data_IF_057910386252
#
_entry.id   IF_057910386252
#
_cell.length_a   1.000
_cell.length_b   1.000
_cell.length_c   1.000
_cell.angle_alpha   90.00
_cell.angle_beta   90.00
_cell.angle_gamma   90.00
#
_symmetry.space_group_name_H-M   'P 1'
#
loop_
_entity.id
_entity.type
_entity.pdbx_description
1 polymer ?
#
# COMPACT_ATOMS: atom_id res chain seq x y z
N UNK A 1 13.39 45.29 40.21
CA UNK A 1 14.39 43.81 39.20
C UNK A 1 13.55 42.87 39.12
N UNK A 2 13.10 42.67 38.12
CA UNK A 2 11.63 41.50 37.76
C UNK A 2 11.68 40.19 37.24
N UNK A 3 11.14 39.06 38.15
CA UNK A 3 11.52 37.71 38.36
C UNK A 3 10.14 37.41 37.32
N UNK A 4 10.91 37.54 35.90
CA UNK A 4 10.49 37.28 34.53
C UNK A 4 9.58 35.51 34.31
N UNK A 5 8.66 35.70 33.86
CA UNK A 5 7.94 34.35 34.12
C UNK A 5 8.16 33.00 32.76
N UNK A 6 9.66 32.59 32.92
CA UNK A 6 10.08 31.76 31.99
C UNK A 6 9.98 30.00 32.76
N UNK A 7 9.64 29.49 33.61
CA UNK A 7 9.28 28.65 33.91
C UNK A 7 8.20 27.87 34.02
N UNK A 8 7.57 28.65 33.87
CA UNK A 8 5.53 27.99 33.52
C UNK A 8 5.30 27.32 31.97
N UNK A 9 6.18 27.89 31.20
CA UNK A 9 6.21 27.52 29.64
C UNK A 9 7.34 26.13 29.24
N UNK A 10 7.77 25.75 30.23
CA UNK A 10 8.71 24.30 30.47
C UNK A 10 8.11 22.98 30.93
N UNK A 11 7.07 23.67 32.22
CA UNK A 11 6.65 22.40 32.38
C UNK A 11 5.00 21.90 31.90
N UNK A 12 4.26 23.02 31.10
CA UNK A 12 3.28 22.17 30.43
C UNK A 12 3.51 21.45 29.01
N UNK A 13 5.11 21.42 28.89
CA UNK A 13 5.79 20.38 27.66
C UNK A 13 5.89 18.95 27.67
N UNK A 14 5.81 18.50 28.85
CA UNK A 14 6.75 17.55 29.31
C UNK A 14 6.04 16.44 29.95
N UNK A 15 4.48 16.66 29.45
CA UNK A 15 3.58 14.95 29.78
C UNK A 15 3.06 14.77 28.85
N UNK A 16 2.84 15.33 27.65
CA UNK A 16 2.31 14.32 26.61
C UNK A 16 3.10 14.02 25.54
N UNK A 17 3.04 12.35 25.59
CA UNK A 17 3.66 11.82 24.39
C UNK A 17 3.39 12.22 23.21
N UNK A 18 4.47 12.41 22.36
CA UNK A 18 4.18 12.82 20.76
C UNK A 18 2.68 12.61 20.08
N UNK A 19 2.44 11.25 20.36
CA UNK A 19 1.38 10.42 19.89
C UNK A 19 0.34 11.01 20.14
N UNK A 20 0.11 11.75 21.58
CA UNK A 20 -0.67 12.09 21.86
C UNK A 20 -1.14 13.47 22.04
N UNK A 21 -0.01 14.23 21.02
CA UNK A 21 -0.24 15.86 21.12
C UNK A 21 -1.69 16.47 20.35
N UNK A 22 -1.70 15.97 19.34
CA UNK A 22 -3.23 16.03 17.98
C UNK A 22 -4.59 15.78 18.82
N UNK A 23 -4.34 14.60 20.00
CA UNK A 23 -5.75 14.48 20.38
C UNK A 23 -6.02 15.69 21.64
N UNK A 24 -5.09 16.06 22.25
CA UNK A 24 -5.08 17.07 23.23
C UNK A 24 -4.93 18.33 22.72
N UNK A 25 -4.84 18.07 21.71
CA UNK A 25 -5.15 19.98 21.00
C UNK A 25 -6.24 19.93 19.70
N UNK A 26 -7.06 18.86 19.52
CA UNK A 26 -8.77 18.84 19.45
C UNK A 26 -9.50 18.73 20.13
N UNK A 27 -9.01 18.21 21.26
CA UNK A 27 -9.54 17.78 22.44
C UNK A 27 -9.85 19.46 23.43
N UNK A 28 -8.98 20.20 23.14
CA UNK A 28 -8.66 21.55 23.09
C UNK A 28 -9.61 22.50 22.69
N UNK A 29 -9.47 22.12 21.38
CA UNK A 29 -10.17 22.74 20.49
C UNK A 29 -11.44 22.52 20.12
N UNK A 30 -11.87 21.50 20.61
CA UNK A 30 -13.36 21.01 20.69
C UNK A 30 -13.85 21.33 22.20
N UNK A 31 -13.47 21.57 23.62
CA UNK A 31 -13.65 22.59 24.46
C UNK A 31 -13.94 24.10 24.05
N UNK A 32 -12.97 24.57 23.51
CA UNK A 32 -12.97 26.05 23.38
C UNK A 32 -14.12 26.64 22.82
N UNK A 33 -14.56 25.53 21.58
CA UNK A 33 -15.70 25.66 20.46
C UNK A 33 -17.27 25.15 21.36
N UNK A 34 -17.06 24.51 22.24
CA UNK A 34 -18.12 24.21 22.97
C UNK A 34 -18.49 25.51 23.64
N UNK A 35 -17.46 25.76 24.39
CA UNK A 35 -17.47 27.08 25.41
C UNK A 35 -17.94 27.94 24.91
N UNK A 36 -17.52 28.48 23.54
CA UNK A 36 -17.89 29.81 23.05
C UNK A 36 -19.22 29.32 22.25
N UNK A 37 -19.33 28.21 21.80
CA UNK A 37 -21.13 27.95 21.96
C UNK A 37 -22.28 27.95 22.83
N UNK A 38 -21.92 27.68 24.22
CA UNK A 38 -22.68 27.50 25.49
C UNK A 38 -22.41 29.36 25.80
N UNK A 39 -21.52 30.26 25.75
CA UNK A 39 -21.73 31.90 25.89
C UNK A 39 -22.07 32.64 25.29
N UNK A 40 -21.91 32.39 23.50
CA UNK A 40 -22.91 33.13 22.38
C UNK A 40 -23.94 32.08 21.55
N UNK A 41 -24.65 31.48 22.16
CA UNK A 41 -25.71 30.67 21.40
C UNK A 41 -26.34 31.35 20.35
N UNK A 42 -26.23 32.89 19.73
CA UNK A 42 -27.08 33.45 18.31
C UNK A 42 -25.75 33.75 18.00
N UNK A 43 -24.51 33.75 18.04
CA UNK A 43 -23.20 33.79 17.14
C UNK A 43 -22.78 32.46 16.60
N UNK A 44 -22.53 32.17 17.72
CA UNK A 44 -21.93 30.46 17.53
C UNK A 44 -22.86 29.01 16.99
N UNK A 45 -22.82 28.46 15.70
CA UNK A 45 -23.83 27.65 15.48
C UNK A 45 -23.03 26.29 16.07
N UNK A 46 -23.74 25.68 16.70
CA UNK A 46 -23.69 24.03 16.42
C UNK A 46 -22.99 23.03 15.86
N UNK A 47 -23.23 24.02 14.63
CA UNK A 47 -22.67 23.32 13.07
C UNK A 47 -21.08 23.14 13.33
N UNK A 48 -20.82 24.32 14.07
CA UNK A 48 -19.31 24.36 14.54
C UNK A 48 -18.38 22.74 14.46
N UNK A 49 -19.57 22.15 15.33
CA UNK A 49 -18.62 21.35 16.00
C UNK A 49 -18.46 19.64 14.97
N UNK A 50 -18.78 19.85 13.51
CA UNK A 50 -18.63 19.03 12.70
C UNK A 50 -17.27 19.32 12.06
N UNK A 51 -16.64 20.44 12.62
CA UNK A 51 -15.05 20.98 12.23
C UNK A 51 -14.11 19.84 13.01
N UNK A 52 -14.48 19.81 14.16
CA UNK A 52 -13.60 19.19 15.20
C UNK A 52 -13.87 17.23 14.88
N UNK A 53 -14.78 17.36 14.45
CA UNK A 53 -15.49 15.83 13.76
C UNK A 53 -14.70 15.39 12.32
N UNK A 54 -14.54 16.41 11.77
CA UNK A 54 -13.81 15.82 10.64
C UNK A 54 -12.31 15.52 10.86
N UNK A 55 -11.99 16.74 11.57
CA UNK A 55 -10.60 17.42 11.86
C UNK A 55 -9.81 15.97 12.60
N UNK A 56 -10.97 15.33 13.63
CA UNK A 56 -10.69 14.17 14.21
C UNK A 56 -10.72 12.84 13.54
N UNK A 57 -11.54 12.71 12.49
CA UNK A 57 -11.59 11.59 11.38
C UNK A 57 -10.46 11.21 10.54
N UNK A 58 -9.98 12.21 10.45
CA UNK A 58 -8.56 12.29 9.52
C UNK A 58 -6.96 12.19 10.38
N UNK A 59 -7.41 13.00 11.67
CA UNK A 59 -5.94 13.37 12.06
C UNK A 59 -5.67 12.25 13.29
N UNK A 60 -7.02 11.66 13.55
CA UNK A 60 -6.75 10.44 14.99
C UNK A 60 -6.75 9.28 14.46
N UNK A 61 -5.65 8.43 15.30
CA UNK A 61 -5.88 7.27 15.33
C UNK A 61 -7.31 6.35 15.27
N UNK A 62 -7.12 4.85 14.96
CA UNK A 62 -8.28 4.15 14.85
C UNK A 62 -8.58 4.02 16.68
N UNK A 63 -7.71 4.07 17.72
CA UNK A 63 -8.01 3.43 18.91
C UNK A 63 -8.02 4.56 19.31
N UNK A 64 -8.12 6.21 18.97
CA UNK A 64 -8.40 7.54 20.05
C UNK A 64 -9.23 7.77 19.76
N UNK A 65 -10.54 7.94 18.16
CA UNK A 65 -10.98 8.64 17.03
C UNK A 65 -12.47 7.82 18.19
N UNK A 66 -12.84 6.55 18.44
CA UNK A 66 -14.13 6.08 18.97
C UNK A 66 -14.40 7.11 20.35
N UNK A 67 -13.35 7.52 20.85
CA UNK A 67 -13.74 7.63 22.41
C UNK A 67 -13.66 9.74 22.05
N UNK A 68 -12.66 9.76 21.47
CA UNK A 68 -12.83 11.15 21.15
C UNK A 68 -14.57 11.63 19.72
N UNK A 69 -15.33 11.07 19.30
CA UNK A 69 -16.25 11.36 18.92
C UNK A 69 -17.29 11.01 20.14
N UNK A 70 -17.31 10.27 21.66
CA UNK A 70 -18.05 10.21 22.54
C UNK A 70 -17.84 10.95 23.04
N UNK A 71 -16.80 11.67 23.16
CA UNK A 71 -16.78 12.83 23.46
C UNK A 71 -16.88 14.19 23.19
N UNK A 72 -17.00 14.35 22.06
CA UNK A 72 -17.72 15.00 20.87
C UNK A 72 -19.53 14.82 20.90
N UNK A 73 -19.83 13.81 21.24
CA UNK A 73 -21.35 13.63 21.73
C UNK A 73 -22.08 14.40 23.11
N UNK A 74 -20.72 13.55 23.75
CA UNK A 74 -21.28 14.83 25.58
C UNK A 74 -21.10 16.33 25.24
N UNK A 75 -20.25 16.49 24.56
CA UNK A 75 -19.86 18.10 24.69
C UNK A 75 -20.90 18.70 23.65
N UNK A 76 -22.00 18.07 22.59
CA UNK A 76 -22.96 18.40 21.74
C UNK A 76 -24.39 18.06 22.53
N UNK A 77 -24.32 17.47 23.40
CA UNK A 77 -25.36 17.05 24.53
C UNK A 77 -25.28 18.56 25.49
N UNK A 78 -24.36 18.75 26.34
CA UNK A 78 -24.19 19.97 26.97
C UNK A 78 -24.37 21.18 26.04
N UNK A 79 -23.83 21.25 24.40
CA UNK A 79 -24.39 22.71 23.74
C UNK A 79 -26.12 22.33 23.33
N UNK A 80 -27.01 21.69 23.72
CA UNK A 80 -28.34 21.69 23.19
C UNK A 80 -28.63 21.66 24.77
N UNK A 81 -28.53 21.74 25.54
CA UNK A 81 -28.97 22.40 27.05
C UNK A 81 -29.32 23.55 27.26
N UNK A 82 -28.53 23.90 26.16
CA UNK A 82 -28.54 25.99 26.15
C UNK A 82 -29.30 26.40 25.17
N UNK A 83 -30.34 25.56 24.33
CA UNK A 83 -30.82 26.14 23.51
C UNK A 83 -32.14 26.72 23.82
N UNK A 84 -32.41 27.93 23.54
CA UNK A 84 -33.29 28.29 24.62
C UNK A 84 -34.73 28.42 23.53
N UNK A 85 -34.72 27.96 22.14
CA UNK A 85 -35.68 28.34 21.05
C UNK A 85 -35.43 27.14 20.42
N UNK A 86 -36.45 25.73 20.29
CA UNK A 86 -36.39 24.87 20.00
C UNK A 86 -36.91 25.12 18.58
N UNK A 87 -36.67 25.54 17.57
CA UNK A 87 -36.46 25.48 15.88
C UNK A 87 -36.55 24.20 15.28
N UNK A 88 -37.65 23.49 14.36
CA UNK A 88 -37.69 22.37 13.46
C UNK A 88 -36.02 23.02 12.68
N UNK A 89 -35.38 23.55 12.30
CA UNK A 89 -34.30 23.81 11.98
C UNK A 89 -33.34 23.16 12.78
N UNK A 90 -32.95 23.75 14.41
CA UNK A 90 -32.44 23.40 15.09
C UNK A 90 -32.82 21.54 15.58
N UNK A 91 -33.38 21.44 15.14
CA UNK A 91 -33.34 19.53 15.89
C UNK A 91 -33.02 19.26 14.49
N UNK A 92 -33.50 19.41 13.39
CA UNK A 92 -32.80 18.85 12.31
C UNK A 92 -31.24 18.75 12.12
N UNK A 93 -30.71 19.73 12.00
CA UNK A 93 -29.24 20.29 12.58
C UNK A 93 -28.76 18.94 13.97
N UNK A 94 -28.91 18.67 15.04
CA UNK A 94 -28.77 18.42 15.98
C UNK A 94 -29.32 17.07 15.55
N UNK A 95 -29.79 16.29 14.70
CA UNK A 95 -30.32 15.09 14.50
C UNK A 95 -28.98 14.41 13.19
N UNK A 96 -28.88 15.67 12.33
CA UNK A 96 -27.61 15.04 11.25
C UNK A 96 -26.33 15.15 12.05
N UNK A 97 -26.14 16.08 12.72
CA UNK A 97 -24.69 16.19 13.84
C UNK A 97 -24.56 14.37 14.93
N UNK A 98 -25.49 14.12 15.64
CA UNK A 98 -25.66 12.68 15.97
C UNK A 98 -25.53 11.73 14.94
N UNK A 99 -26.57 11.85 13.65
CA UNK A 99 -25.81 10.45 12.77
C UNK A 99 -24.61 10.49 12.02
N UNK A 100 -24.13 11.74 11.85
CA UNK A 100 -22.51 11.82 11.56
C UNK A 100 -21.89 11.37 12.25
N UNK A 101 -21.93 11.98 14.18
CA UNK A 101 -21.34 11.20 14.93
C UNK A 101 -21.42 9.51 15.15
N UNK A 102 -22.53 8.79 14.83
CA UNK A 102 -22.76 7.32 14.70
C UNK A 102 -22.34 6.89 13.30
N UNK A 103 -21.90 7.34 12.19
CA UNK A 103 -21.21 7.19 11.14
C UNK A 103 -19.76 6.64 11.59
N UNK A 104 -19.09 8.30 11.90
CA UNK A 104 -17.70 8.18 12.29
C UNK A 104 -17.28 7.03 13.26
N UNK A 105 -18.25 6.77 14.16
CA UNK A 105 -18.06 5.79 14.70
C UNK A 105 -18.46 4.10 14.57
N UNK A 106 -19.16 3.91 13.77
CA UNK A 106 -19.21 2.64 13.11
C UNK A 106 -18.01 2.41 12.28
N UNK A 107 -17.93 3.28 11.49
CA UNK A 107 -17.12 3.10 10.48
C UNK A 107 -15.23 2.96 11.26
N UNK A 108 -14.79 3.88 12.46
CA UNK A 108 -13.43 3.61 13.42
C UNK A 108 -13.92 2.34 13.94
N UNK A 109 -14.81 1.59 14.06
CA UNK A 109 -14.99 0.27 14.44
C UNK A 109 -14.18 -0.77 13.60
N UNK A 110 -14.79 -0.66 12.54
CA UNK A 110 -14.58 -1.27 11.36
C UNK A 110 -13.09 -1.17 10.90
N UNK A 111 -12.22 0.22 10.85
CA UNK A 111 -11.24 0.15 10.82
C UNK A 111 -10.26 -0.50 11.10
N UNK A 112 -10.34 -0.93 12.54
CA UNK A 112 -9.51 -1.82 13.23
C UNK A 112 -9.00 -3.05 12.99
N UNK A 113 -9.84 -3.81 12.56
CA UNK A 113 -10.04 -4.76 11.81
C UNK A 113 -9.21 -5.59 11.14
N UNK A 114 -8.72 -3.96 10.24
CA UNK A 114 -7.63 -4.66 8.49
C UNK A 114 -6.51 -4.28 9.09
N UNK A 115 -5.89 -3.88 9.99
CA UNK A 115 -4.44 -4.00 10.88
C UNK A 115 -3.48 -2.94 9.80
N UNK A 116 -4.02 -2.68 8.41
CA UNK A 116 -3.14 -1.94 7.73
C UNK A 116 -4.00 -1.36 6.43
N UNK A 117 -5.13 -0.21 7.72
CA UNK A 117 -5.46 0.61 7.11
C UNK A 117 -4.99 2.18 7.16
N UNK A 118 -4.70 3.23 5.90
CA UNK A 118 -4.12 4.16 5.80
C UNK A 118 -2.46 4.36 5.14
N UNK A 119 -1.91 5.30 4.86
CA UNK A 119 -1.03 5.63 4.25
C UNK A 119 0.19 4.96 4.30
N UNK A 120 0.21 4.08 5.91
CA UNK A 120 1.12 3.43 5.92
C UNK A 120 0.87 1.92 5.64
N UNK A 121 -0.14 1.68 5.22
CA UNK A 121 -0.55 0.32 4.48
C UNK A 121 0.01 0.21 3.19
N UNK A 122 -0.32 1.33 1.95
CA UNK A 122 0.46 1.58 0.64
C UNK A 122 1.72 1.29 0.87
N UNK A 123 2.44 2.08 1.91
CA UNK A 123 3.88 1.80 1.88
C UNK A 123 4.45 0.26 2.32
N UNK A 124 3.54 -0.46 2.77
CA UNK A 124 4.05 -1.55 2.79
C UNK A 124 3.92 -2.52 1.81
N UNK A 125 2.66 -2.26 1.14
CA UNK A 125 2.32 -3.09 -0.15
C UNK A 125 3.61 -2.20 -1.18
N UNK A 126 4.32 -1.56 -1.22
CA UNK A 126 5.20 -0.92 -1.95
C UNK A 126 6.41 -1.54 -1.44
N UNK A 127 6.72 -1.73 -0.05
CA UNK A 127 8.21 -2.23 0.76
C UNK A 127 8.49 -4.27 0.04
N UNK A 128 6.95 -4.21 0.21
CA UNK A 128 6.89 -5.87 -0.05
C UNK A 128 6.95 -6.16 -1.49
N UNK A 129 6.49 -5.28 -2.47
CA UNK A 129 6.46 -5.57 -3.74
C UNK A 129 8.04 -5.63 -3.93
N UNK A 130 9.05 -4.22 -3.58
CA UNK A 130 10.46 -4.08 -3.48
C UNK A 130 11.25 -5.35 -3.19
N UNK A 131 10.43 -5.71 -2.05
CA UNK A 131 11.30 -6.99 -1.73
C UNK A 131 11.32 -8.11 -2.38
N UNK A 132 10.24 -8.78 -2.80
CA UNK A 132 10.11 -9.62 -3.64
C UNK A 132 9.97 -9.59 -5.18
N UNK A 133 10.55 -8.47 -5.50
CA UNK A 133 10.83 -7.95 -7.17
C UNK A 133 12.62 -8.01 -6.83
N UNK A 134 13.46 -7.76 -5.61
CA UNK A 134 14.51 -7.72 -5.09
C UNK A 134 15.13 -9.14 -4.99
N UNK A 135 14.06 -10.15 -4.83
CA UNK A 135 14.19 -11.62 -4.35
C UNK A 135 14.22 -12.48 -5.80
N UNK A 136 14.14 -11.88 -6.99
CA UNK A 136 13.53 -12.21 -8.23
C UNK A 136 14.58 -11.27 -9.27
N UNK A 137 15.83 -10.17 -8.65
CA UNK A 137 16.72 -9.25 -9.26
C UNK A 137 17.57 -10.25 -9.84
N UNK A 138 18.19 -9.15 -11.30
CA UNK A 138 19.71 -10.20 -11.54
C UNK A 138 20.29 -10.08 -10.82
N UNK A 139 20.94 -11.28 -10.77
CA UNK A 139 22.32 -12.01 -9.64
C UNK A 139 23.67 -10.73 -10.30
N UNK A 140 24.95 -11.20 -9.37
CA UNK A 140 25.80 -10.63 -10.26
C UNK A 140 26.61 -11.56 -10.69
N UNK A 141 26.82 -10.76 -11.91
CA UNK A 141 28.07 -11.76 -13.26
C UNK A 141 28.96 -11.32 -13.30
N UNK A 142 29.90 -12.10 -13.14
CA UNK A 142 31.25 -11.81 -13.96
C UNK A 142 31.55 -10.94 -15.01
N UNK A 143 32.46 -9.89 -14.84
CA UNK A 143 32.67 -8.58 -15.70
C UNK A 143 32.47 -8.65 -17.63
N UNK A 144 32.99 -10.80 -17.76
CA UNK A 144 32.58 -10.37 -19.05
C UNK A 144 31.42 -10.60 -19.57
N UNK A 145 30.28 -10.59 -18.60
CA UNK A 145 28.84 -10.51 -18.95
C UNK A 145 27.96 -9.42 -18.71
N UNK A 146 26.90 -9.27 -19.23
CA UNK A 146 26.37 -7.54 -19.50
C UNK A 146 25.04 -8.06 -19.09
N UNK A 147 24.39 -7.69 -18.31
CA UNK A 147 22.59 -7.97 -18.17
C UNK A 147 22.16 -6.56 -17.68
N UNK A 148 21.29 -6.00 -18.69
CA UNK A 148 20.30 -5.10 -18.74
C UNK A 148 18.89 -5.63 -18.83
N UNK A 149 18.27 -5.37 -17.86
CA UNK A 149 16.42 -5.07 -17.76
C UNK A 149 15.84 -4.28 -17.63
N UNK A 150 14.42 -3.83 -18.89
CA UNK A 150 13.69 -2.76 -18.56
C UNK A 150 11.93 -3.41 -18.15
N UNK A 151 11.62 -2.60 -17.53
CA UNK A 151 10.49 -2.58 -17.37
C UNK A 151 9.57 -1.74 -17.17
N UNK A 152 8.46 -1.45 -17.97
CA UNK A 152 7.63 0.01 -17.94
C UNK A 152 6.07 -0.77 -17.91
N UNK A 153 5.62 -0.40 -16.88
CA UNK A 153 4.25 0.13 -16.74
C UNK A 153 3.27 1.22 -17.87
N UNK A 154 2.44 0.20 -18.45
CA UNK A 154 1.53 1.10 -19.22
C UNK A 154 0.68 1.89 -18.39
N UNK A 155 0.71 3.40 -18.84
CA UNK A 155 -0.27 4.41 -17.71
C UNK A 155 0.50 5.04 -16.34
N UNK A 156 1.67 4.91 -16.33
CA UNK A 156 2.20 4.75 -15.06
C UNK A 156 1.37 4.05 -13.39
N UNK A 157 1.23 3.53 -14.36
CA UNK A 157 0.30 2.51 -12.44
C UNK A 157 1.61 1.89 -11.77
N UNK A 158 1.80 1.78 -10.86
CA UNK A 158 2.86 1.28 -9.86
C UNK A 158 3.16 -0.36 -9.84
N UNK A 159 1.87 -1.04 -10.35
CA UNK A 159 2.10 -2.22 -10.73
C UNK A 159 1.79 -2.59 -12.17
N UNK A 160 2.34 -3.75 -12.71
CA UNK A 160 2.54 -4.30 -14.28
C UNK A 160 1.89 -5.55 -13.90
N UNK A 161 1.56 -6.04 -14.99
CA UNK A 161 0.90 -7.25 -15.31
C UNK A 161 2.74 -8.65 -15.77
N UNK A 162 3.90 -7.56 -16.15
CA UNK A 162 4.95 -8.32 -16.20
C UNK A 162 6.17 -8.40 -15.40
N UNK A 163 6.63 -8.77 -15.00
CA UNK A 163 7.80 -9.06 -14.02
C UNK A 163 9.35 -10.15 -14.44
N UNK A 164 10.20 -9.82 -14.29
CA UNK A 164 11.68 -10.79 -14.67
C UNK A 164 11.71 -11.25 -13.28
N UNK A 165 11.82 -12.93 -13.05
CA UNK A 165 12.79 -13.66 -12.15
C UNK A 165 13.78 -14.04 -12.41
N UNK A 166 15.09 -14.14 -12.09
CA UNK A 166 16.58 -14.59 -12.41
C UNK A 166 17.04 -14.88 -10.94
N UNK A 167 17.92 -16.22 -11.40
CA UNK A 167 18.61 -16.38 -10.30
C UNK A 167 19.94 -17.15 -11.01
N UNK A 168 20.77 -16.80 -9.90
CA UNK A 168 22.28 -17.89 -9.94
C UNK A 168 22.40 -19.16 -8.93
N UNK A 169 21.70 -20.08 -9.05
CA UNK A 169 22.40 -21.25 -7.78
C UNK A 169 24.03 -21.37 -7.66
N UNK A 170 24.08 -20.76 -6.04
CA UNK A 170 25.41 -20.71 -5.71
C UNK A 170 26.92 -21.89 -5.81
N UNK A 171 26.45 -23.06 -6.30
CA UNK A 171 26.71 -24.01 -6.88
C UNK A 171 26.78 -24.60 -8.42
N UNK A 172 26.18 -23.42 -9.18
CA UNK A 172 25.82 -23.57 -10.16
C UNK A 172 26.33 -22.59 -11.09
N UNK A 173 26.79 -22.76 -12.25
CA UNK A 173 27.57 -21.95 -13.28
C UNK A 173 26.38 -21.45 -14.46
N UNK A 174 25.39 -22.24 -14.07
CA UNK A 174 24.36 -21.09 -14.94
C UNK A 174 23.66 -20.95 -13.89
N UNK A 175 22.91 -19.49 -14.83
CA UNK A 175 22.10 -18.52 -14.75
C UNK A 175 20.60 -18.59 -15.83
N UNK A 176 19.73 -18.48 -15.32
CA UNK A 176 18.19 -18.81 -15.22
C UNK A 176 17.65 -17.40 -15.10
N UNK A 177 16.43 -16.87 -16.03
CA UNK A 177 16.01 -15.50 -16.32
C UNK A 177 14.87 -16.23 -16.86
N UNK A 178 13.90 -15.98 -15.95
CA UNK A 178 12.58 -16.18 -16.85
C UNK A 178 11.63 -14.51 -17.01
N UNK A 179 11.06 -14.51 -18.24
CA UNK A 179 10.04 -12.95 -17.91
C UNK A 179 9.07 -13.61 -18.14
N UNK A 180 7.85 -13.08 -17.23
CA UNK A 180 6.65 -13.52 -17.79
C UNK A 180 5.81 -12.26 -17.49
N UNK A 181 4.34 -12.23 -18.73
CA UNK A 181 3.74 -11.58 -18.85
C UNK A 181 2.37 -12.09 -18.53
N UNK A 182 1.68 -11.58 -17.56
CA UNK A 182 0.41 -12.20 -16.66
C UNK A 182 -0.87 -11.13 -17.98
N UNK A 183 -1.79 -11.84 -17.79
CA UNK A 183 -2.94 -11.15 -18.72
C UNK A 183 -3.70 -10.53 -17.54
N UNK A 184 -4.37 -9.17 -18.06
CA UNK A 184 -5.50 -8.81 -17.15
C UNK A 184 -4.69 -6.74 -17.17
N UNK A 185 -5.58 -6.20 -16.62
CA UNK A 185 -5.52 -4.49 -16.40
C UNK A 185 -5.14 -4.64 -15.18
N UNK A 186 -4.88 -3.22 -15.01
CA UNK A 186 -4.84 -2.75 -13.86
C UNK A 186 -3.97 -3.14 -12.28
N UNK A 187 -4.91 -2.69 -11.17
CA UNK A 187 -3.74 -3.52 -9.64
C UNK A 187 -4.56 -4.76 -9.69
N UNK A 188 -5.81 -5.18 -10.68
CA UNK A 188 -5.93 -6.78 -9.71
C UNK A 188 -4.80 -7.75 -11.07
N UNK A 189 -4.48 -7.24 -12.03
CA UNK A 189 -3.10 -7.67 -12.56
C UNK A 189 -1.73 -7.68 -11.94
N UNK A 190 -1.60 -6.04 -11.38
CA UNK A 190 -0.90 -6.07 -10.63
C UNK A 190 -0.47 -7.37 -9.11
N UNK A 191 -1.63 -7.21 -9.00
CA UNK A 191 -1.08 -8.21 -7.11
C UNK A 191 -1.20 -9.45 -7.45
N UNK A 192 -2.17 -10.05 -8.50
CA UNK A 192 -1.24 -11.32 -9.80
C UNK A 192 0.14 -11.71 -9.88
N UNK A 193 0.67 -10.70 -10.52
CA UNK A 193 2.25 -10.98 -10.88
C UNK A 193 3.03 -10.56 -10.01
N UNK A 194 3.16 -9.96 -9.07
CA UNK A 194 3.38 -9.59 -7.48
C UNK A 194 3.47 -11.37 -6.78
N UNK A 195 2.41 -12.06 -6.41
CA UNK A 195 2.25 -13.54 -6.37
C UNK A 195 2.79 -14.40 -7.07
N UNK A 196 2.70 -14.15 -8.26
CA UNK A 196 3.57 -15.44 -9.47
C UNK A 196 5.17 -14.92 -9.87
N UNK A 197 5.70 -13.95 -9.44
CA UNK A 197 7.18 -13.32 -9.23
C UNK A 197 7.61 -14.24 -7.90
N UNK A 198 6.99 -13.96 -6.50
CA UNK A 198 7.18 -14.68 -5.32
C UNK A 198 7.56 -16.15 -5.54
N UNK A 199 6.52 -16.43 -6.07
CA UNK A 199 6.15 -18.04 -6.39
C UNK A 199 7.27 -18.81 -7.54
N UNK A 200 7.45 -18.00 -8.78
CA UNK A 200 8.28 -18.49 -9.85
C UNK A 200 9.99 -17.98 -9.57
N UNK A 201 10.15 -17.52 -8.59
CA UNK A 201 11.25 -16.98 -8.04
C UNK A 201 12.26 -18.00 -7.37
N UNK A 202 10.89 -18.64 -6.37
CA UNK A 202 11.58 -19.83 -5.53
C UNK A 202 11.21 -21.34 -6.35
N UNK A 203 10.56 -21.26 -7.73
CA UNK A 203 10.42 -22.47 -8.12
C UNK A 203 12.10 -22.44 -9.38
N UNK A 204 12.44 -20.98 -9.88
CA UNK A 204 13.61 -21.19 -10.39
C UNK A 204 15.24 -21.18 -9.83
N UNK A 205 15.65 -21.95 -10.44
CA UNK A 205 17.18 -22.65 -9.77
C UNK A 205 16.70 -23.34 -8.47
N UNK A 206 15.29 -24.03 -8.22
CA UNK A 206 15.44 -25.21 -7.12
C UNK A 206 15.08 -26.44 -8.03
N UNK A 207 14.48 -26.22 -9.56
CA UNK A 207 14.27 -26.94 -10.21
C UNK A 207 15.06 -27.16 -11.46
N UNK A 208 15.26 -28.18 -12.38
CA UNK A 208 15.99 -28.70 -13.66
C UNK A 208 15.17 -27.62 -14.61
N UNK A 209 16.11 -26.85 -15.20
CA UNK A 209 15.72 -25.72 -16.54
C UNK A 209 14.35 -26.37 -17.11
N UNK A 210 14.22 -27.53 -17.26
CA UNK A 210 13.23 -28.04 -18.38
C UNK A 210 12.09 -28.44 -17.74
N UNK A 211 12.11 -28.40 -16.13
CA UNK A 211 11.22 -28.78 -15.16
C UNK A 211 10.51 -27.56 -15.44
N UNK A 212 10.79 -26.29 -15.00
CA UNK A 212 10.40 -25.32 -14.65
C UNK A 212 8.64 -24.59 -15.28
N UNK A 213 8.66 -24.36 -16.38
CA UNK A 213 7.84 -24.15 -17.02
C UNK A 213 6.66 -24.94 -16.81
N UNK A 214 6.89 -26.41 -16.96
CA UNK A 214 5.40 -27.10 -16.62
C UNK A 214 5.19 -26.88 -15.22
N UNK A 215 6.03 -26.96 -14.25
CA UNK A 215 6.32 -26.78 -12.61
C UNK A 215 4.91 -25.28 -12.28
N UNK A 216 5.41 -24.21 -13.11
CA UNK A 216 4.82 -23.11 -13.31
C UNK A 216 3.82 -23.02 -13.46
N UNK A 217 3.19 -24.09 -14.81
CA UNK A 217 1.82 -24.17 -15.44
C UNK A 217 0.91 -24.53 -13.84
N UNK A 218 1.31 -25.87 -13.85
CA UNK A 218 0.76 -26.84 -12.51
C UNK A 218 0.50 -25.88 -11.47
N UNK A 219 1.36 -25.16 -10.81
CA UNK A 219 0.68 -23.83 -9.82
C UNK A 219 -0.36 -23.11 -10.27
N UNK A 220 0.13 -22.21 -11.51
CA UNK A 220 -1.09 -21.81 -12.20
C UNK A 220 -2.70 -22.55 -11.94
N UNK A 221 -2.52 -23.83 -12.23
CA UNK A 221 -3.25 -24.48 -12.54
C UNK A 221 -3.99 -25.07 -11.16
N UNK A 222 -3.26 -24.53 -10.17
CA UNK A 222 -3.94 -25.10 -8.56
C UNK A 222 -4.37 -23.95 -7.69
N UNK A 223 -4.24 -22.68 -8.42
CA UNK A 223 -4.46 -21.06 -8.35
C UNK A 223 -6.09 -21.34 -8.75
N UNK A 224 -6.63 -21.75 -9.33
CA UNK A 224 -8.04 -21.86 -9.81
C UNK A 224 -8.50 -20.71 -10.22
N UNK A 225 -7.40 -20.23 -11.05
CA UNK A 225 -8.11 -18.76 -11.35
C UNK A 225 -9.17 -18.67 -12.33
N UNK A 226 -10.05 -18.27 -12.35
CA UNK A 226 -11.63 -18.28 -13.45
C UNK A 226 -11.50 -17.40 -14.43
N UNK A 227 -10.64 -16.62 -14.79
CA UNK A 227 -9.71 -15.49 -15.94
C UNK A 227 -9.19 -15.10 -15.98
N UNK A 228 -7.75 -15.79 -17.21
CA UNK A 228 -6.76 -15.15 -16.94
C UNK A 228 -5.21 -16.44 -17.42
N UNK A 229 -4.40 -15.91 -18.31
CA UNK A 229 -3.45 -16.74 -18.51
C UNK A 229 -1.97 -15.98 -17.80
N UNK A 230 -0.38 -16.45 -18.47
CA UNK A 230 0.49 -16.07 -17.98
C UNK A 230 0.82 -16.62 -19.56
N UNK A 231 1.75 -15.72 -19.70
CA UNK A 231 2.90 -15.88 -21.02
C UNK A 231 4.19 -15.94 -20.73
N UNK A 232 5.30 -17.08 -20.84
CA UNK A 232 6.48 -16.92 -20.17
C UNK A 232 7.94 -17.49 -21.48
N UNK A 233 8.72 -16.78 -21.10
CA UNK A 233 10.27 -17.04 -21.88
C UNK A 233 11.10 -17.23 -20.71
N UNK A 234 12.22 -18.48 -20.87
CA UNK A 234 12.75 -18.85 -19.95
C UNK A 234 14.08 -19.06 -20.44
N UNK A 235 15.11 -18.37 -20.19
CA UNK A 235 16.56 -18.79 -20.61
C UNK A 235 17.38 -19.57 -19.08
N UNK A 236 18.15 -20.51 -19.62
CA UNK A 236 19.42 -21.08 -18.98
C UNK A 236 20.46 -20.90 -19.80
N UNK A 237 21.18 -20.27 -18.98
CA UNK A 237 22.68 -19.67 -19.58
C UNK A 237 24.40 -20.40 -18.81
N UNK A 238 24.59 -21.23 -19.13
CA UNK A 238 26.42 -21.36 -18.47
C UNK A 238 27.04 -20.12 -18.88
N UNK A 239 27.48 -19.65 -17.86
CA UNK A 239 28.10 -18.47 -18.24
C UNK A 239 29.74 -18.26 -18.47
N UNK A 240 30.12 -20.22 -18.03
CA UNK A 240 31.68 -20.18 -18.40
C UNK A 240 31.84 -21.09 -19.78
N UNK A 241 30.68 -21.34 -20.23
CA UNK A 241 30.72 -21.67 -22.03
C UNK A 241 30.23 -21.42 -22.76
N UNK A 242 28.92 -20.44 -22.57
CA UNK A 242 27.77 -19.15 -23.51
C UNK A 242 26.83 -20.45 -23.85
N UNK A 243 26.93 -21.55 -23.57
CA UNK A 243 25.93 -22.28 -24.06
C UNK A 243 24.24 -22.40 -23.28
N UNK A 244 23.56 -22.10 -24.15
CA UNK A 244 22.08 -21.27 -23.42
C UNK A 244 20.96 -22.30 -24.30
N UNK A 245 19.78 -22.79 -23.19
CA UNK A 245 18.23 -23.25 -23.85
C UNK A 245 17.49 -21.39 -23.60
N UNK A 246 16.45 -21.41 -24.45
CA UNK A 246 15.54 -20.56 -24.54
C UNK A 246 14.17 -22.25 -24.68
N UNK A 247 12.97 -21.78 -23.50
CA UNK A 247 11.95 -21.80 -23.85
C UNK A 247 10.57 -20.98 -23.55
N UNK A 248 9.79 -21.26 -24.29
CA UNK A 248 8.73 -20.33 -24.36
C UNK A 248 7.33 -21.55 -23.96
N UNK A 249 6.45 -20.68 -23.21
CA UNK A 249 5.30 -20.88 -22.78
C UNK A 249 3.99 -19.31 -23.49
N UNK A 250 3.98 -19.83 -24.77
CA UNK A 250 2.55 -18.93 -25.08
C UNK A 250 3.36 -17.33 -25.63
N UNK A 251 4.33 -17.15 -25.02
CA UNK A 251 5.34 -15.49 -24.80
C UNK A 251 5.85 -15.69 -26.55
N UNK A 252 6.08 -14.24 -27.12
CA UNK A 252 6.85 -13.68 -28.08
C UNK A 252 8.41 -14.55 -28.07
N UNK A 253 9.01 -15.08 -29.81
CA UNK A 253 10.41 -15.20 -29.44
C UNK A 253 11.51 -14.76 -29.10
N UNK A 254 12.28 -15.42 -28.69
CA UNK A 254 13.12 -14.56 -27.95
C UNK A 254 14.50 -14.69 -29.70
N UNK A 255 15.12 -13.18 -29.48
CA UNK A 255 15.88 -13.26 -30.72
C UNK A 255 17.27 -12.56 -30.21
N UNK A 256 17.99 -13.95 -30.81
CA UNK A 256 19.83 -13.38 -30.66
C UNK A 256 20.65 -12.61 -31.98
N UNK A 257 21.36 -11.71 -31.16
CA UNK A 257 22.02 -11.05 -32.25
C UNK A 257 23.80 -11.45 -32.32
N UNK A 258 23.95 -12.25 -33.58
CA UNK A 258 25.70 -12.60 -33.84
C UNK A 258 25.80 -11.76 -33.64
N UNK A 259 26.71 -11.03 -32.89
CA UNK A 259 27.84 -9.18 -32.80
C UNK A 259 28.82 -9.46 -34.25
N UNK A 260 29.48 -10.50 -34.11
CA UNK A 260 30.50 -10.45 -35.17
C UNK A 260 30.27 -10.98 -37.00
N UNK A 261 28.74 -11.23 -36.93
CA UNK A 261 28.33 -11.26 -38.34
C UNK A 261 27.00 -10.28 -38.41
N UNK A 262 26.49 -9.44 -37.41
CA UNK A 262 25.32 -8.63 -37.67
C UNK A 262 24.13 -9.29 -37.84
N UNK A 263 23.97 -10.62 -37.68
CA UNK A 263 22.74 -11.63 -38.23
C UNK A 263 21.88 -11.68 -37.04
N UNK A 264 20.58 -11.44 -37.24
CA UNK A 264 19.37 -12.29 -36.22
C UNK A 264 18.89 -13.31 -36.42
N UNK A 265 18.92 -13.97 -34.83
CA UNK A 265 18.03 -15.26 -35.17
C UNK A 265 16.92 -15.15 -34.33
N UNK A 266 16.07 -15.67 -34.69
CA UNK A 266 14.58 -15.89 -33.66
C UNK A 266 15.18 -17.34 -33.15
N UNK A 267 14.50 -17.71 -32.22
CA UNK A 267 14.47 -18.70 -31.50
C UNK A 267 13.00 -18.84 -31.39
N UNK A 268 12.33 -20.32 -32.76
CA UNK A 268 11.12 -20.01 -32.04
C UNK A 268 11.03 -21.72 -31.66
N UNK A 269 10.38 -21.26 -30.55
CA UNK A 269 10.78 -22.79 -29.11
C UNK A 269 10.38 -24.28 -29.55
#
# INVERSE_FOLDING_TARGET
>A
MTTGPRGFRRALNRGIPRRNRTLVALVAFTVVLTAAILVWPTVAPLTGLVVPLLLGSILLSPRQLPWFVVFLMVMLMLAIGRQQTIEVRTVIAIAILYLLCFIVLVTSFRRTRLGVAGVLGESMLVDLRDRIQQQGGIPPLPPVWLVETALRSAGGTPFAGDFVVATRPRHSNRLEIALVDVSGKGEQAGTRALLLSGAFGGLLGALPPEDFLPAANDYLLRQAWAEGFATAVHLSLDIGTGEFEVRTAGHPPAAQLTAGAGRWTVHEA
#
